data_IF_993900286915
#
_entry.id   IF_993900286915
#
_cell.length_a   1.000
_cell.length_b   1.000
_cell.length_c   1.000
_cell.angle_alpha   90.00
_cell.angle_beta   90.00
_cell.angle_gamma   90.00
#
_symmetry.space_group_name_H-M   'P 1'
#
loop_
_entity.id
_entity.type
_entity.pdbx_description
1 polymer ?
#
# COMPACT_ATOMS: atom_id res chain seq x y z
N UNK A 1 12.61 6.95 14.07
CA UNK A 1 11.35 7.13 14.49
C UNK A 1 10.49 6.83 13.04
N UNK A 2 9.77 5.91 13.31
CA UNK A 2 8.76 4.96 12.34
C UNK A 2 7.47 5.57 12.08
N UNK A 3 7.75 6.18 11.40
CA UNK A 3 6.49 7.05 10.66
C UNK A 3 5.53 6.95 10.60
N UNK A 4 3.57 6.41 11.06
CA UNK A 4 2.67 5.78 10.16
C UNK A 4 2.23 6.49 8.87
N UNK A 5 2.25 5.78 7.79
CA UNK A 5 1.65 5.98 6.48
C UNK A 5 0.46 4.87 6.18
N UNK A 6 -0.89 5.98 5.97
CA UNK A 6 -1.95 5.33 4.98
C UNK A 6 -1.53 5.47 3.73
N UNK A 7 -1.87 4.58 2.74
CA UNK A 7 -1.99 4.52 1.33
C UNK A 7 -2.87 3.82 0.46
N UNK A 8 -3.11 4.03 -0.72
CA UNK A 8 -3.60 3.99 -2.05
C UNK A 8 -3.17 2.80 -2.56
N UNK A 9 -3.37 1.63 -3.06
CA UNK A 9 -2.79 0.44 -3.87
C UNK A 9 -3.76 0.50 -5.30
N UNK A 10 -3.55 0.52 -6.41
CA UNK A 10 -4.54 0.46 -7.33
C UNK A 10 -3.78 -0.91 -7.97
N UNK A 11 -4.68 -1.68 -9.31
CA UNK A 11 -4.26 -2.53 -10.34
C UNK A 11 -4.39 -1.67 -11.20
N UNK A 12 -4.99 -0.83 -12.28
CA UNK A 12 -5.28 -0.28 -13.38
C UNK A 12 -6.20 1.25 -12.65
N UNK A 13 -5.97 2.18 -13.71
CA UNK A 13 -7.14 3.11 -13.68
C UNK A 13 -8.46 2.62 -13.53
N UNK A 14 -9.62 3.10 -12.91
CA UNK A 14 -10.88 3.37 -12.66
C UNK A 14 -11.19 1.14 -12.37
N UNK A 15 -9.98 0.79 -11.45
CA UNK A 15 -9.82 -0.25 -11.22
C UNK A 15 -10.02 -0.49 -9.42
N UNK A 16 -9.38 -1.53 -9.17
CA UNK A 16 -9.87 -2.42 -7.87
C UNK A 16 -8.76 -1.82 -6.83
N UNK A 17 -8.71 -1.20 -6.03
CA UNK A 17 -7.91 -0.68 -4.98
C UNK A 17 -7.70 -1.30 -3.63
N UNK A 18 -6.98 -1.07 -2.99
CA UNK A 18 -6.79 -1.52 -1.71
C UNK A 18 -5.68 -0.49 -0.85
N UNK A 19 -6.72 0.15 0.13
CA UNK A 19 -6.18 1.13 1.02
C UNK A 19 -5.04 0.25 2.31
N UNK A 20 -4.09 0.69 3.20
CA UNK A 20 -3.10 -0.10 4.33
C UNK A 20 -2.59 0.78 4.78
N UNK A 21 -2.24 0.14 6.17
CA UNK A 21 -1.01 1.09 6.98
C UNK A 21 0.12 0.46 6.63
N UNK A 22 1.30 1.65 6.94
CA UNK A 22 2.96 0.68 7.26
C UNK A 22 3.54 1.69 7.84
N UNK A 23 4.60 1.30 8.40
CA UNK A 23 5.76 2.20 9.07
C UNK A 23 6.79 2.05 8.25
N UNK A 24 6.76 1.50 7.13
CA UNK A 24 7.96 1.61 5.61
C UNK A 24 6.70 1.58 4.38
N UNK A 25 6.79 2.49 3.75
CA UNK A 25 5.88 2.58 2.71
C UNK A 25 6.76 1.72 1.38
N UNK A 26 8.03 2.27 1.47
CA UNK A 26 8.72 1.55 0.20
C UNK A 26 8.92 0.00 0.19
N UNK A 27 9.11 -0.44 1.22
CA UNK A 27 9.01 -1.90 1.22
C UNK A 27 7.72 -2.62 1.37
N UNK A 28 6.35 -1.87 1.69
CA UNK A 28 5.04 -2.26 1.65
C UNK A 28 5.03 -2.22 0.06
N UNK A 29 5.29 -0.97 -0.72
CA UNK A 29 5.13 -0.74 -2.09
C UNK A 29 5.77 -2.15 -2.40
N UNK A 30 7.03 -2.32 -2.49
CA UNK A 30 7.76 -3.33 -3.44
C UNK A 30 7.11 -4.79 -2.54
N UNK A 31 6.53 -5.06 -1.92
CA UNK A 31 5.67 -6.36 -1.84
C UNK A 31 4.72 -6.68 -2.56
N UNK A 32 3.75 -5.65 -2.66
CA UNK A 32 2.38 -5.53 -3.16
C UNK A 32 2.86 -5.75 -4.92
N UNK A 33 3.80 -4.65 -5.41
CA UNK A 33 4.26 -5.19 -7.12
C UNK A 33 4.99 -6.70 -7.40
N UNK A 34 5.85 -7.10 -6.86
CA UNK A 34 6.24 -8.56 -6.53
C UNK A 34 5.31 -9.62 -6.23
N UNK A 35 3.93 -8.91 -5.21
CA UNK A 35 3.06 -10.16 -4.94
C UNK A 35 3.77 -11.03 -3.93
N UNK A 36 4.43 -10.60 -3.50
CA UNK A 36 5.08 -11.35 -2.09
C UNK A 36 3.96 -11.98 -0.83
N UNK A 37 2.30 -11.17 -0.97
CA UNK A 37 2.00 -11.53 0.64
C UNK A 37 0.71 -11.96 -0.41
N UNK A 38 0.33 -12.85 -0.25
CA UNK A 38 -1.08 -13.44 -0.23
C UNK A 38 -2.10 -12.86 0.32
N UNK A 39 -3.28 -12.66 -0.21
CA UNK A 39 -4.24 -11.66 0.53
C UNK A 39 -5.21 -10.79 -0.96
N UNK A 40 -6.14 -10.16 -0.98
CA UNK A 40 -7.01 -9.63 -1.16
C UNK A 40 -6.10 -8.51 -2.38
N UNK A 41 -5.19 -7.79 -2.47
CA UNK A 41 -3.98 -7.06 -3.30
C UNK A 41 -3.64 -7.86 -4.09
N UNK A 42 -3.06 -9.42 -3.62
CA UNK A 42 -2.65 -10.10 -4.51
C UNK A 42 -3.55 -10.78 -5.49
N UNK A 43 -4.77 -11.19 -5.11
CA UNK A 43 -5.80 -11.56 -5.63
C UNK A 43 -6.49 -10.57 -6.78
N UNK A 44 -6.46 -9.43 -6.48
CA UNK A 44 -6.70 -8.54 -7.55
C UNK A 44 -5.97 -7.47 -8.41
N UNK A 45 -4.21 -8.47 -8.25
CA UNK A 45 -3.06 -7.57 -8.82
C UNK A 45 -2.83 -5.79 -8.33
N UNK A 46 -3.10 -5.82 -7.02
CA UNK A 46 -3.26 -4.50 -6.81
C UNK A 46 -1.94 -3.93 -6.62
N UNK A 47 -1.03 -3.31 -7.42
CA UNK A 47 0.59 -3.34 -7.78
C UNK A 47 0.93 -1.99 -7.98
N UNK A 48 0.12 -0.87 -8.31
CA UNK A 48 0.30 -0.14 -8.35
C UNK A 48 0.31 1.17 -7.53
N UNK A 49 1.41 2.05 -7.07
CA UNK A 49 1.10 2.78 -5.53
C UNK A 49 0.65 4.14 -6.38
N UNK A 50 -0.56 4.79 -5.98
CA UNK A 50 -1.37 5.72 -6.67
C UNK A 50 -1.33 6.73 -5.35
N UNK A 51 -0.99 6.70 -4.37
CA UNK A 51 -1.61 7.93 -3.20
C UNK A 51 -1.16 7.24 -2.43
N UNK A 52 -0.23 8.32 -1.27
CA UNK A 52 -0.06 8.06 0.37
C UNK A 52 -0.34 9.15 1.22
N UNK A 53 -0.12 9.11 2.25
CA UNK A 53 0.22 10.33 3.53
C UNK A 53 0.93 9.66 4.51
N UNK A 54 1.51 10.44 5.38
CA UNK A 54 1.97 10.28 6.33
C UNK A 54 1.91 11.24 7.84
N UNK A 55 1.45 10.33 8.62
CA UNK A 55 1.29 10.58 10.05
C UNK A 55 1.98 10.56 11.19
N UNK A 56 1.71 11.86 12.12
CA UNK A 56 2.82 11.90 13.47
C UNK A 56 1.86 10.41 14.09
N UNK A 57 2.83 10.42 15.13
CA UNK A 57 2.41 8.97 16.05
C UNK A 57 1.68 9.38 16.77
N UNK A 58 0.59 9.55 17.07
CA UNK A 58 -0.66 10.22 18.26
C UNK A 58 0.51 10.45 19.60
N UNK A 59 0.49 11.35 20.00
CA UNK A 59 1.30 11.39 21.70
C UNK A 59 0.52 10.80 22.19
#
# INVERSE_FOLDING_TARGET
>A
MKQPCVYIMANRRDGTVYTGVTANLPRRAFEHREGLLKGFSAKYSCKLLVWYELHDCAQ
#
